data_IF_113788725340
#
_entry.id   IF_113788725340
#
_cell.length_a   1.000
_cell.length_b   1.000
_cell.length_c   1.000
_cell.angle_alpha   90.00
_cell.angle_beta   90.00
_cell.angle_gamma   90.00
#
_symmetry.space_group_name_H-M   'P 1'
#
loop_
_entity.id
_entity.type
_entity.pdbx_description
1 polymer ?
#
# COMPACT_ATOMS: atom_id res chain seq x y z
N UNK A 1 26.06 36.17 -29.04
CA UNK A 1 25.27 34.78 -29.08
C UNK A 1 25.54 33.72 -28.59
N UNK A 2 24.40 34.32 -27.15
CA UNK A 2 24.61 33.03 -25.69
C UNK A 2 24.14 32.12 -26.30
N UNK A 3 24.83 30.85 -26.62
CA UNK A 3 24.74 29.49 -26.81
C UNK A 3 24.52 28.62 -24.73
N UNK A 4 23.40 28.58 -25.02
CA UNK A 4 23.54 27.58 -23.48
C UNK A 4 24.43 26.45 -23.78
N UNK A 5 24.95 26.42 -22.75
CA UNK A 5 25.38 24.86 -22.75
C UNK A 5 24.46 24.18 -22.94
N UNK A 6 24.46 23.15 -23.33
CA UNK A 6 23.88 21.74 -23.72
C UNK A 6 23.65 21.03 -22.23
N UNK A 7 22.51 21.17 -22.01
CA UNK A 7 21.89 20.36 -20.77
C UNK A 7 22.66 19.18 -20.68
N UNK A 8 23.35 19.57 -19.57
CA UNK A 8 24.42 17.61 -19.78
C UNK A 8 23.28 17.05 -18.84
N UNK A 9 22.83 16.01 -19.64
CA UNK A 9 22.35 15.01 -18.62
C UNK A 9 22.92 14.42 -17.60
N UNK A 10 22.60 14.48 -16.97
CA UNK A 10 23.34 14.28 -15.24
C UNK A 10 22.37 12.84 -14.65
N UNK A 11 21.65 12.49 -15.06
CA UNK A 11 20.92 11.22 -14.83
C UNK A 11 20.06 10.49 -15.95
N UNK A 12 19.71 9.08 -16.08
CA UNK A 12 19.16 8.40 -16.87
C UNK A 12 19.01 7.05 -16.77
N UNK A 13 18.02 6.94 -16.27
CA UNK A 13 17.02 5.35 -16.06
C UNK A 13 16.34 5.07 -16.63
N UNK A 14 16.44 4.08 -17.24
CA UNK A 14 15.35 3.08 -17.78
C UNK A 14 14.96 1.86 -17.30
N UNK A 15 13.57 1.57 -16.99
CA UNK A 15 13.18 0.30 -16.79
C UNK A 15 12.10 -0.03 -17.49
N UNK A 16 12.26 -1.56 -17.76
CA UNK A 16 10.81 -2.15 -18.55
C UNK A 16 10.10 -3.12 -17.60
N UNK A 17 9.11 -3.33 -17.30
CA UNK A 17 8.33 -3.96 -16.37
C UNK A 17 6.88 -4.89 -17.10
N UNK A 18 7.42 -6.20 -17.34
CA UNK A 18 6.59 -6.84 -17.95
C UNK A 18 5.73 -7.90 -16.74
N UNK A 19 4.36 -7.52 -16.77
CA UNK A 19 3.77 -8.23 -15.98
C UNK A 19 2.74 -9.21 -16.85
N UNK A 20 2.30 -10.49 -16.26
CA UNK A 20 1.20 -11.32 -16.76
C UNK A 20 -0.05 -11.72 -15.28
N UNK A 21 -1.06 -11.61 -15.34
CA UNK A 21 -1.88 -12.18 -14.36
C UNK A 21 -2.78 -12.85 -15.10
N UNK A 22 -2.94 -14.15 -13.90
CA UNK A 22 -4.42 -15.14 -14.36
C UNK A 22 -4.93 -15.02 -13.05
N UNK A 23 -6.34 -14.80 -13.35
CA UNK A 23 -7.28 -15.27 -11.85
C UNK A 23 -8.36 -15.60 -12.39
N UNK A 24 -8.52 -16.99 -11.01
CA UNK A 24 -10.23 -16.49 -11.10
C UNK A 24 -11.27 -16.45 -9.60
N UNK A 25 -12.26 -16.14 -10.12
CA UNK A 25 -12.78 -15.68 -8.91
C UNK A 25 -14.30 -15.64 -8.71
N UNK A 26 -15.48 -15.73 -7.52
CA UNK A 26 -16.63 -15.74 -7.42
C UNK A 26 -17.13 -15.22 -6.06
N UNK A 27 -18.44 -15.31 -6.09
CA UNK A 27 -18.92 -15.22 -5.26
C UNK A 27 -20.33 -15.81 -4.65
N UNK A 28 -20.97 -16.12 -3.74
CA UNK A 28 -22.28 -17.13 -3.57
C UNK A 28 -22.89 -16.52 -2.31
N UNK A 29 -23.88 -16.13 -2.68
CA UNK A 29 -24.68 -15.59 -1.44
C UNK A 29 -26.04 -16.37 -1.00
N UNK A 30 -25.98 -17.10 0.00
CA UNK A 30 -27.09 -17.70 0.98
C UNK A 30 -28.02 -17.20 1.90
N UNK A 31 -29.55 -16.83 1.14
CA UNK A 31 -30.48 -16.45 1.88
C UNK A 31 -30.70 -17.23 2.92
N UNK A 32 -30.32 -17.26 4.37
CA UNK A 32 -30.80 -18.04 4.83
C UNK A 32 -32.08 -18.52 5.52
N UNK A 33 -32.59 -17.19 5.55
CA UNK A 33 -33.96 -16.66 6.22
C UNK A 33 -34.19 -15.41 5.54
N UNK A 34 -35.63 -14.87 5.43
CA UNK A 34 -35.98 -13.69 4.96
C UNK A 34 -34.88 -12.35 5.06
N UNK A 35 -34.63 -12.45 6.26
CA UNK A 35 -33.90 -11.21 6.68
C UNK A 35 -32.20 -11.13 6.97
N UNK A 36 -31.76 -12.45 6.68
CA UNK A 36 -30.26 -13.38 6.43
C UNK A 36 -29.76 -13.10 5.73
N UNK A 37 -28.86 -12.77 5.20
CA UNK A 37 -27.83 -13.05 4.34
C UNK A 37 -26.62 -13.53 4.46
N UNK A 38 -25.64 -14.48 4.05
CA UNK A 38 -24.47 -15.18 4.05
C UNK A 38 -24.22 -14.95 2.82
N UNK A 39 -22.87 -14.62 2.97
CA UNK A 39 -22.33 -14.46 1.23
C UNK A 39 -20.70 -15.25 1.53
N UNK A 40 -20.27 -15.90 0.63
CA UNK A 40 -18.99 -16.47 0.95
C UNK A 40 -18.27 -16.23 -0.86
N UNK A 41 -17.16 -15.64 -0.84
CA UNK A 41 -16.47 -15.31 -2.11
C UNK A 41 -14.58 -15.62 -1.84
N UNK A 42 -13.98 -15.55 -3.64
CA UNK A 42 -12.89 -16.04 -3.36
C UNK A 42 -11.96 -15.78 -4.55
N UNK A 43 -10.88 -15.21 -4.88
CA UNK A 43 -10.23 -14.72 -5.82
C UNK A 43 -8.85 -15.56 -5.61
N UNK A 44 -8.30 -16.24 -6.64
CA UNK A 44 -7.33 -17.27 -6.68
C UNK A 44 -6.86 -16.74 -7.99
N UNK A 45 -5.31 -16.34 -7.88
CA UNK A 45 -4.60 -15.71 -8.98
C UNK A 45 -3.24 -16.09 -8.83
N UNK A 46 -2.60 -16.18 -9.74
CA UNK A 46 -1.19 -16.60 -10.59
C UNK A 46 -0.64 -15.08 -11.15
N UNK A 47 0.48 -14.52 -10.53
CA UNK A 47 0.94 -13.52 -11.04
C UNK A 47 2.84 -13.80 -11.53
N UNK A 48 3.02 -13.85 -13.06
CA UNK A 48 4.61 -13.85 -13.18
C UNK A 48 4.82 -11.99 -13.24
N UNK A 49 6.38 -11.72 -12.64
CA UNK A 49 6.90 -10.45 -13.37
C UNK A 49 7.73 -10.55 -13.79
N UNK A 50 8.26 -9.28 -14.62
CA UNK A 50 9.81 -9.45 -15.26
C UNK A 50 10.55 -8.29 -15.01
N UNK A 51 11.36 -7.39 -13.99
CA UNK A 51 11.82 -5.98 -14.29
C UNK A 51 13.24 -6.16 -14.18
N UNK A 52 13.45 -5.30 -15.66
CA UNK A 52 14.55 -4.56 -15.94
C UNK A 52 14.86 -2.93 -15.53
N UNK A 53 16.13 -3.06 -15.39
CA UNK A 53 16.87 -1.57 -15.22
C UNK A 53 17.83 -1.17 -15.68
N UNK A 54 17.99 -0.07 -15.96
CA UNK A 54 18.91 0.29 -16.58
C UNK A 54 19.54 1.50 -16.29
N UNK A 55 20.54 2.06 -15.41
CA UNK A 55 20.86 3.65 -15.13
C UNK A 55 22.64 3.60 -16.04
N UNK A 56 22.59 4.89 -16.90
CA UNK A 56 23.33 5.53 -17.01
C UNK A 56 23.49 6.74 -16.31
N UNK A 57 25.15 6.95 -16.28
CA UNK A 57 25.66 8.56 -15.82
C UNK A 57 25.77 9.10 -16.76
N UNK A 58 25.71 10.28 -16.61
CA UNK A 58 25.84 11.45 -17.90
C UNK A 58 26.88 11.05 -19.09
N UNK A 59 26.31 11.70 -19.99
CA UNK A 59 26.90 10.75 -21.48
C UNK A 59 26.49 9.88 -21.67
N UNK A 60 26.00 9.07 -21.44
CA UNK A 60 24.81 7.49 -21.15
C UNK A 60 26.35 6.66 -21.26
N UNK A 61 27.05 7.08 -20.57
CA UNK A 61 28.20 5.58 -19.41
C UNK A 61 27.06 4.64 -18.55
N UNK A 62 27.19 3.45 -18.67
CA UNK A 62 26.16 2.93 -17.85
C UNK A 62 26.52 2.80 -16.47
N UNK A 63 26.28 2.30 -15.03
CA UNK A 63 27.10 2.58 -13.94
C UNK A 63 27.96 1.29 -13.87
N UNK A 64 28.55 1.34 -13.60
CA UNK A 64 29.64 -0.13 -13.33
C UNK A 64 29.33 -1.21 -12.79
N UNK A 65 28.49 -1.53 -11.67
CA UNK A 65 27.45 -2.21 -11.33
C UNK A 65 26.44 -2.79 -12.43
N UNK A 66 26.24 -2.21 -14.14
CA UNK A 66 25.40 -2.82 -14.78
C UNK A 66 26.27 -3.13 -15.46
N UNK A 67 27.96 -3.71 -15.56
CA UNK A 67 28.90 -4.28 -16.62
C UNK A 67 29.27 -5.27 -16.31
N UNK A 68 28.99 -6.39 -17.32
CA UNK A 68 29.95 -7.77 -17.03
C UNK A 68 31.50 -7.33 -16.67
N UNK A 69 32.32 -8.38 -16.40
CA UNK A 69 33.49 -8.55 -16.12
C UNK A 69 34.20 -7.61 -17.38
N UNK A 70 33.97 -8.15 -18.90
CA UNK A 70 34.23 -7.72 -19.97
C UNK A 70 33.86 -6.31 -20.47
N UNK A 71 33.16 -5.16 -19.63
CA UNK A 71 32.93 -4.05 -19.61
C UNK A 71 31.01 -3.99 -20.60
N UNK A 72 30.74 -4.78 -20.71
CA UNK A 72 29.18 -5.68 -21.24
C UNK A 72 27.97 -5.06 -20.80
N UNK A 73 27.13 -3.95 -20.90
CA UNK A 73 26.11 -3.83 -20.36
C UNK A 73 25.71 -5.18 -19.57
N UNK A 74 25.03 -5.26 -18.13
CA UNK A 74 24.28 -6.21 -17.46
C UNK A 74 23.80 -5.82 -17.32
N UNK A 75 21.77 -5.77 -17.60
CA UNK A 75 20.78 -5.62 -16.83
C UNK A 75 20.39 -6.52 -16.22
N UNK A 76 20.29 -6.76 -14.84
CA UNK A 76 19.93 -8.20 -14.24
C UNK A 76 18.27 -8.02 -14.68
N UNK A 77 17.79 -9.48 -15.24
CA UNK A 77 16.15 -9.66 -15.09
C UNK A 77 15.96 -10.06 -13.54
N UNK A 78 14.89 -9.23 -12.83
CA UNK A 78 14.32 -9.49 -11.62
C UNK A 78 12.86 -10.12 -12.15
N UNK A 79 12.92 -11.17 -11.63
CA UNK A 79 11.89 -12.07 -11.85
C UNK A 79 11.11 -12.31 -11.09
N UNK A 80 10.04 -12.43 -10.32
CA UNK A 80 9.21 -12.79 -9.52
C UNK A 80 8.03 -13.54 -9.82
N UNK A 81 7.30 -14.32 -9.53
CA UNK A 81 6.02 -15.47 -9.47
C UNK A 81 5.31 -15.37 -7.79
N UNK A 82 4.14 -14.91 -8.04
CA UNK A 82 3.48 -14.99 -6.69
C UNK A 82 1.91 -15.90 -7.34
N UNK A 83 1.53 -16.54 -5.93
CA UNK A 83 0.30 -17.39 -6.36
C UNK A 83 -0.93 -17.11 -5.22
N UNK A 84 -1.45 -16.18 -5.11
CA UNK A 84 -2.66 -16.21 -3.75
C UNK A 84 -4.00 -16.47 -4.02
N UNK A 85 -4.48 -16.64 -2.91
CA UNK A 85 -6.00 -16.95 -2.51
C UNK A 85 -6.47 -15.95 -1.88
N UNK A 86 -7.77 -14.64 -2.13
CA UNK A 86 -8.38 -14.22 -0.96
C UNK A 86 -9.63 -14.47 -0.78
N UNK A 87 -10.13 -14.58 0.13
CA UNK A 87 -11.61 -14.88 0.92
C UNK A 87 -11.73 -14.04 1.10
N UNK A 88 -13.76 -14.08 1.73
CA UNK A 88 -14.28 -13.31 1.59
C UNK A 88 -15.41 -13.58 2.42
N UNK A 89 -16.05 -13.65 3.76
CA UNK A 89 -16.83 -13.71 4.23
C UNK A 89 -17.85 -12.60 4.73
N UNK A 90 -18.95 -12.57 4.22
CA UNK A 90 -20.10 -11.32 4.83
C UNK A 90 -21.21 -12.14 5.56
N UNK A 91 -21.82 -11.49 6.75
CA UNK A 91 -23.11 -11.63 7.33
C UNK A 91 -23.60 -10.37 7.24
N UNK A 92 -25.06 -10.47 6.47
CA UNK A 92 -25.94 -9.03 6.73
C UNK A 92 -27.37 -9.84 7.33
N UNK A 93 -28.08 -8.91 8.53
CA UNK A 93 -28.95 -9.17 9.27
C UNK A 93 -29.93 -7.92 8.84
N UNK A 94 -30.82 -8.31 8.67
CA UNK A 94 -32.28 -6.95 8.39
C UNK A 94 -33.00 -7.10 9.66
N UNK A 95 -32.79 -6.25 10.80
CA UNK A 95 -33.27 -6.16 11.54
C UNK A 95 -34.81 -5.37 11.41
N UNK A 96 -34.97 -4.58 10.56
CA UNK A 96 -36.45 -4.05 9.65
C UNK A 96 -35.97 -3.81 8.66
N UNK A 97 -37.12 -3.19 7.79
CA UNK A 97 -36.93 -2.82 6.44
C UNK A 97 -35.82 -1.30 6.28
N UNK A 98 -35.65 -0.42 7.60
CA UNK A 98 -34.93 0.53 7.67
C UNK A 98 -33.55 0.31 8.43
N UNK A 99 -33.28 -1.17 8.93
CA UNK A 99 -32.20 -0.91 9.55
C UNK A 99 -31.26 -2.61 9.46
N UNK A 100 -30.27 -2.31 8.76
CA UNK A 100 -29.20 -3.80 8.89
C UNK A 100 -28.33 -3.60 9.85
N UNK A 101 -27.92 -4.84 9.94
CA UNK A 101 -26.33 -4.66 10.58
C UNK A 101 -25.81 -5.75 10.18
N UNK A 102 -24.34 -5.84 9.77
CA UNK A 102 -23.40 -6.07 8.85
C UNK A 102 -22.16 -7.07 9.99
N UNK A 103 -21.63 -7.85 9.39
CA UNK A 103 -20.37 -8.26 9.72
C UNK A 103 -19.50 -8.73 8.26
N UNK A 104 -18.15 -8.26 7.88
CA UNK A 104 -17.41 -8.56 7.27
C UNK A 104 -15.67 -9.27 7.39
N UNK A 105 -15.64 -10.34 7.03
CA UNK A 105 -13.88 -11.06 7.22
C UNK A 105 -13.80 -10.86 5.69
N UNK A 106 -12.36 -10.44 5.33
CA UNK A 106 -11.81 -10.40 4.39
C UNK A 106 -10.28 -10.75 4.01
N UNK A 107 -9.50 -10.91 3.47
CA UNK A 107 -8.33 -10.64 3.00
C UNK A 107 -7.94 -9.99 2.03
N UNK A 108 -6.62 -9.24 1.88
CA UNK A 108 -6.49 -8.70 0.61
C UNK A 108 -4.58 -8.43 0.76
N UNK A 109 -3.96 -8.28 -0.10
CA UNK A 109 -2.43 -8.17 0.09
C UNK A 109 -2.32 -7.57 -1.18
N UNK A 110 -0.75 -6.75 -1.16
CA UNK A 110 -0.33 -6.02 -1.94
C UNK A 110 1.08 -7.24 -2.43
N UNK A 111 1.04 -7.01 -3.52
CA UNK A 111 1.92 -8.02 -4.46
C UNK A 111 3.65 -7.44 -4.04
N UNK A 112 4.75 -8.59 -3.83
CA UNK A 112 6.13 -8.20 -3.92
C UNK A 112 6.80 -8.17 -5.00
N UNK A 113 7.78 -7.51 -4.34
CA UNK A 113 8.67 -6.91 -5.97
C UNK A 113 10.16 -7.52 -5.85
N UNK A 114 10.58 -5.91 -6.44
CA UNK A 114 12.04 -6.31 -6.36
C UNK A 114 13.00 -4.65 -6.35
N UNK A 115 13.70 -4.22 -5.64
CA UNK A 115 14.57 -3.64 -5.41
C UNK A 115 15.59 -3.20 -6.90
N UNK A 116 15.57 -2.20 -6.87
CA UNK A 116 16.91 -1.42 -7.56
C UNK A 116 18.43 -2.05 -6.91
N UNK A 117 19.23 -2.07 -7.32
CA UNK A 117 20.66 -2.32 -6.93
C UNK A 117 21.36 -1.87 -7.59
N UNK A 118 21.93 -1.06 -6.55
CA UNK A 118 23.46 -0.08 -6.73
C UNK A 118 24.18 -0.62 -5.60
N UNK A 119 25.44 -1.13 -5.91
CA UNK A 119 26.45 -1.85 -5.19
C UNK A 119 25.97 -3.13 -4.73
N UNK A 120 26.61 -2.90 -3.26
CA UNK A 120 25.86 -4.07 -2.12
C UNK A 120 25.00 -3.54 -1.38
N UNK A 121 23.51 -3.61 -1.30
CA UNK A 121 22.65 -3.27 -0.91
C UNK A 121 22.12 -3.54 0.26
N UNK A 122 22.42 -2.86 1.79
CA UNK A 122 21.74 -3.61 2.98
C UNK A 122 20.34 -4.25 2.71
N UNK A 123 19.45 -3.86 1.85
CA UNK A 123 18.32 -4.18 1.92
C UNK A 123 18.46 -4.98 1.25
N UNK A 124 17.52 -6.44 0.98
CA UNK A 124 17.20 -7.14 -0.15
C UNK A 124 17.00 -6.75 -1.35
N UNK A 125 17.11 -7.61 -2.73
CA UNK A 125 16.89 -7.16 -4.11
C UNK A 125 15.43 -7.69 -4.12
N UNK A 126 14.93 -8.25 -3.42
CA UNK A 126 13.36 -8.66 -3.25
C UNK A 126 12.76 -8.62 -1.85
N UNK A 127 11.37 -7.95 -2.46
CA UNK A 127 10.59 -7.67 -1.08
C UNK A 127 9.57 -8.88 -0.92
N UNK A 128 8.49 -9.34 0.11
CA UNK A 128 7.65 -10.20 0.12
C UNK A 128 6.19 -9.29 -0.15
N UNK A 129 5.23 -10.08 -0.71
CA UNK A 129 4.25 -9.99 -0.36
C UNK A 129 4.13 -9.42 1.08
N UNK A 130 2.81 -8.50 0.98
CA UNK A 130 1.77 -8.08 2.66
C UNK A 130 0.47 -8.35 2.32
N UNK A 131 0.26 -8.92 3.68
CA UNK A 131 -1.26 -9.22 3.61
C UNK A 131 -1.61 -8.48 4.78
N UNK A 132 -3.04 -8.32 4.73
CA UNK A 132 -4.15 -7.47 5.26
C UNK A 132 -5.34 -8.58 5.65
N UNK A 133 -5.61 -8.91 6.68
CA UNK A 133 -7.04 -9.17 7.63
C UNK A 133 -8.05 -8.05 8.07
N UNK A 134 -9.02 -7.92 7.60
CA UNK A 134 -9.83 -7.41 7.60
C UNK A 134 -11.67 -7.58 8.49
N UNK A 135 -11.33 -7.24 9.54
CA UNK A 135 -12.53 -7.48 10.07
C UNK A 135 -13.19 -5.69 10.80
N UNK A 136 -14.64 -6.14 9.97
CA UNK A 136 -16.03 -4.99 9.49
C UNK A 136 -17.25 -5.67 10.32
N UNK A 137 -17.66 -4.52 11.02
CA UNK A 137 -18.89 -4.61 11.38
C UNK A 137 -19.38 -3.42 11.44
N UNK A 138 -20.90 -3.28 11.13
CA UNK A 138 -21.53 -1.94 11.38
C UNK A 138 -23.08 -2.27 11.11
N UNK A 139 -23.82 -1.00 10.81
CA UNK A 139 -25.32 -0.85 10.98
C UNK A 139 -25.55 0.95 9.55
N UNK A 140 -26.49 0.02 9.23
CA UNK A 140 -26.74 1.02 7.86
C UNK A 140 -28.31 0.94 8.39
N UNK A 141 -29.20 2.70 8.23
CA UNK A 141 -30.27 3.08 8.74
C UNK A 141 -30.72 4.00 8.04
N UNK A 142 -32.03 3.66 7.48
CA UNK A 142 -32.92 4.85 7.34
C UNK A 142 -34.07 5.39 8.09
N UNK A 143 -34.50 6.41 8.16
CA UNK A 143 -35.47 6.92 9.25
C UNK A 143 -36.05 8.40 8.53
N UNK A 144 -37.02 8.94 9.41
CA UNK A 144 -37.74 10.00 9.47
C UNK A 144 -38.38 9.85 8.00
N UNK A 145 -39.21 8.34 7.88
CA UNK A 145 -40.00 8.50 6.21
C UNK A 145 -38.81 8.02 5.21
N UNK A 146 -37.57 7.81 5.54
CA UNK A 146 -36.99 7.74 4.47
C UNK A 146 -35.94 9.07 3.99
N UNK A 147 -36.41 9.73 5.27
CA UNK A 147 -35.66 11.30 4.49
C UNK A 147 -34.36 11.66 4.95
N UNK A 148 -33.90 10.24 6.09
CA UNK A 148 -32.46 10.64 6.41
C UNK A 148 -31.90 8.91 6.79
N UNK A 149 -30.37 8.97 6.69
CA UNK A 149 -29.62 7.74 6.45
C UNK A 149 -28.20 8.22 7.43
N UNK A 150 -28.54 7.18 8.71
CA UNK A 150 -27.14 6.85 9.02
C UNK A 150 -26.25 5.97 9.03
N UNK A 151 -25.32 5.74 8.49
CA UNK A 151 -24.21 4.74 8.18
C UNK A 151 -23.39 4.69 9.80
N UNK A 152 -23.27 3.56 10.22
CA UNK A 152 -21.71 3.73 11.56
C UNK A 152 -21.19 2.07 11.09
N UNK A 153 -19.70 2.14 10.71
CA UNK A 153 -19.18 1.00 10.90
C UNK A 153 -17.67 1.33 11.65
N UNK A 154 -17.76 0.17 11.64
CA UNK A 154 -15.91 -0.06 13.52
C UNK A 154 -15.40 -1.17 11.86
N UNK A 155 -13.98 -0.76 12.27
CA UNK A 155 -12.90 -2.03 11.71
C UNK A 155 -11.81 -2.08 12.36
N UNK A 156 -11.43 -3.30 12.15
CA UNK A 156 -9.91 -3.47 12.65
C UNK A 156 -9.19 -3.90 11.49
N UNK A 157 -7.82 -4.10 11.07
CA UNK A 157 -7.43 -4.64 9.87
C UNK A 157 -5.82 -4.66 10.97
N UNK A 158 -5.49 -6.45 10.80
CA UNK A 158 -4.14 -6.62 10.71
C UNK A 158 -3.34 -6.54 9.32
N UNK A 159 -1.75 -6.31 9.76
CA UNK A 159 -1.49 -6.07 8.15
C UNK A 159 -0.02 -6.91 8.87
N UNK A 160 0.41 -7.88 8.32
CA UNK A 160 1.37 -8.82 8.03
C UNK A 160 2.73 -8.76 7.21
N UNK A 161 3.49 -8.46 7.54
CA UNK A 161 4.63 -8.00 6.65
C UNK A 161 4.79 -6.90 5.69
N UNK A 162 4.25 -5.94 6.66
CA UNK A 162 3.95 -4.44 5.11
C UNK A 162 4.95 -3.90 4.77
N UNK A 163 4.84 -3.54 3.57
CA UNK A 163 5.74 -2.67 2.47
C UNK A 163 6.36 -1.52 3.15
N UNK A 164 7.28 -1.24 2.98
CA UNK A 164 7.81 0.30 3.24
C UNK A 164 8.90 0.80 3.09
N UNK A 165 8.64 2.03 2.29
CA UNK A 165 9.67 2.89 1.30
C UNK A 165 10.99 3.17 2.37
N UNK A 166 12.01 2.65 2.35
CA UNK A 166 13.36 2.88 2.94
C UNK A 166 14.16 3.89 2.13
N UNK A 167 15.29 4.66 2.95
CA UNK A 167 16.34 4.79 2.31
C UNK A 167 17.56 4.17 2.35
N UNK A 168 18.21 3.29 1.30
CA UNK A 168 18.84 1.98 1.44
C UNK A 168 20.41 3.22 1.43
N UNK A 169 20.90 3.09 2.57
CA UNK A 169 22.36 3.83 3.28
C UNK A 169 23.54 2.96 2.23
N UNK A 170 23.26 1.98 1.34
CA UNK A 170 24.41 1.55 0.85
C UNK A 170 24.96 2.27 -0.37
N UNK A 171 26.53 2.01 -0.18
CA UNK A 171 26.74 2.92 -1.19
C UNK A 171 28.14 2.39 -1.81
N UNK A 172 28.73 3.32 -2.68
CA UNK A 172 30.03 3.05 -3.33
C UNK A 172 30.96 3.28 -2.64
N UNK A 173 32.10 2.58 -2.18
CA UNK A 173 33.44 2.82 -1.32
C UNK A 173 33.77 4.41 -1.09
N UNK A 174 33.56 5.04 -0.52
CA UNK A 174 34.70 6.27 -0.52
C UNK A 174 36.09 6.31 -0.94
N UNK A 175 36.56 6.85 -0.94
CA UNK A 175 38.25 7.23 -1.51
C UNK A 175 39.04 6.99 0.17
N UNK A 176 38.91 5.70 0.81
CA UNK A 176 39.79 5.95 2.27
C UNK A 176 38.89 4.81 2.55
N UNK A 177 38.28 3.84 1.99
CA UNK A 177 36.89 3.10 2.34
C UNK A 177 35.64 3.36 3.59
N UNK A 178 35.73 4.05 3.79
CA UNK A 178 34.11 4.46 4.84
C UNK A 178 33.34 4.80 3.81
N UNK A 179 32.52 3.94 4.33
CA UNK A 179 30.92 4.13 3.32
C UNK A 179 30.59 5.63 4.29
N UNK A 180 29.82 6.48 3.56
CA UNK A 180 29.73 7.39 4.33
C UNK A 180 28.12 7.43 3.64
N UNK A 181 26.98 8.31 4.82
CA UNK A 181 25.64 8.36 4.16
C UNK A 181 26.02 9.76 4.32
N UNK A 182 24.78 10.18 3.45
CA UNK A 182 24.36 11.70 3.09
C UNK A 182 25.49 12.40 1.72
N UNK A 183 25.33 12.02 0.61
CA UNK A 183 26.33 12.81 -0.61
C UNK A 183 27.74 13.28 -0.56
N UNK A 184 28.22 12.15 0.49
CA UNK A 184 30.24 12.80 1.02
C UNK A 184 31.01 12.06 0.52
N UNK A 185 30.49 10.91 -0.26
CA UNK A 185 30.90 9.96 -1.45
C UNK A 185 30.26 8.73 -2.03
N UNK A 186 30.62 8.74 -3.06
CA UNK A 186 30.27 8.04 -4.35
C UNK A 186 28.36 8.49 -4.91
N UNK A 187 27.46 7.46 -4.56
CA UNK A 187 26.65 7.97 -5.37
C UNK A 187 25.47 8.06 -4.12
N UNK A 188 24.66 8.90 -3.59
CA UNK A 188 23.77 8.83 -3.00
C UNK A 188 22.81 7.85 -2.31
N UNK A 189 22.16 7.80 -1.72
CA UNK A 189 21.06 6.68 -1.28
C UNK A 189 20.48 6.14 -2.41
N UNK A 190 19.81 5.04 -2.03
CA UNK A 190 18.42 5.20 -2.89
C UNK A 190 17.15 4.78 -1.90
N UNK A 191 15.80 5.32 -2.54
CA UNK A 191 14.44 4.47 -2.04
C UNK A 191 14.78 2.99 -1.89
N UNK A 192 14.26 1.91 -1.36
CA UNK A 192 14.36 0.67 -1.38
C UNK A 192 13.16 0.04 -0.86
N UNK A 193 12.26 -0.57 -0.93
CA UNK A 193 10.92 -1.14 -0.42
C UNK A 193 11.44 -2.41 0.76
N UNK A 194 11.75 -2.59 1.74
CA UNK A 194 11.14 -3.78 2.62
C UNK A 194 10.22 -3.78 3.48
N UNK A 195 9.95 -5.39 3.40
CA UNK A 195 9.00 -5.89 4.83
C UNK A 195 9.35 -5.15 5.85
N UNK A 196 8.59 -4.48 6.61
CA UNK A 196 8.98 -3.90 8.08
C UNK A 196 7.87 -4.33 9.09
N UNK A 197 7.31 -5.68 8.95
CA UNK A 197 7.06 -6.29 10.29
C UNK A 197 5.22 -5.96 10.17
N UNK A 198 5.14 -6.22 11.07
CA UNK A 198 3.12 -6.23 11.16
C UNK A 198 2.85 -4.98 11.69
N UNK A 199 2.02 -4.54 11.64
CA UNK A 199 1.18 -3.14 12.07
C UNK A 199 -0.38 -3.77 12.10
N UNK A 200 -1.06 -2.97 12.90
CA UNK A 200 -2.88 -2.81 12.89
C UNK A 200 -3.30 -1.37 12.27
N UNK A 201 -4.56 -1.42 11.98
CA UNK A 201 -5.21 -0.18 11.57
C UNK A 201 -6.10 -0.43 12.61
N UNK A 202 -7.05 0.65 13.00
CA UNK A 202 -8.18 0.40 13.28
C UNK A 202 -9.35 1.49 13.48
N UNK A 203 -10.66 1.85 13.70
CA UNK A 203 -10.81 2.60 13.11
C UNK A 203 -12.67 2.79 13.28
N UNK A 204 -13.30 3.72 13.09
CA UNK A 204 -14.64 4.11 12.75
C UNK A 204 -15.01 4.88 11.56
N UNK A 205 -16.55 4.87 10.62
CA UNK A 205 -16.34 5.52 9.94
C UNK A 205 -17.98 5.96 9.57
N UNK A 206 -18.20 7.11 10.34
CA UNK A 206 -19.63 7.45 10.10
C UNK A 206 -20.03 8.30 8.84
N UNK A 207 -21.19 8.04 8.49
CA UNK A 207 -21.95 9.01 7.21
C UNK A 207 -23.16 9.41 7.67
N UNK A 208 -23.62 10.26 7.77
CA UNK A 208 -24.90 10.85 7.58
C UNK A 208 -25.00 11.88 7.01
N UNK A 209 -26.82 11.25 6.23
CA UNK A 209 -27.06 12.54 5.08
C UNK A 209 -28.89 12.91 5.60
N UNK A 210 -29.32 13.83 5.19
CA UNK A 210 -30.59 14.16 5.81
C UNK A 210 -31.31 15.45 5.09
N UNK A 211 -32.72 14.74 4.05
CA UNK A 211 -33.40 15.99 3.57
C UNK A 211 -33.83 16.87 4.52
N UNK A 212 -34.02 17.97 5.15
CA UNK A 212 -34.70 18.65 5.97
C UNK A 212 -36.17 19.03 5.25
N UNK A 213 -35.99 19.26 3.93
CA UNK A 213 -37.03 20.22 3.55
C UNK A 213 -36.58 19.08 1.99
N UNK A 214 -38.11 19.25 1.19
CA UNK A 214 -38.13 19.32 -0.51
C UNK A 214 -36.87 19.96 -1.06
N UNK A 215 -36.31 21.03 -0.67
CA UNK A 215 -34.71 21.43 -1.42
C UNK A 215 -34.11 22.23 -0.11
N UNK A 216 -33.91 21.43 0.79
CA UNK A 216 -32.73 21.59 1.46
C UNK A 216 -31.91 20.30 2.56
N UNK A 217 -30.85 19.79 1.77
CA UNK A 217 -30.90 18.35 2.25
C UNK A 217 -29.29 19.25 3.16
N UNK A 218 -28.91 18.07 4.30
CA UNK A 218 -27.64 18.29 4.63
C UNK A 218 -26.73 16.57 4.87
N UNK A 219 -25.47 16.86 4.69
CA UNK A 219 -24.83 15.67 5.10
C UNK A 219 -23.47 15.57 6.08
N UNK A 220 -22.85 14.59 6.15
CA UNK A 220 -21.40 14.55 6.85
C UNK A 220 -20.77 13.26 6.84
N UNK A 221 -19.61 13.22 6.47
CA UNK A 221 -18.75 12.00 7.16
C UNK A 221 -17.55 12.08 7.63
N UNK A 222 -17.38 11.50 8.54
CA UNK A 222 -16.31 11.24 9.46
C UNK A 222 -15.74 10.08 9.63
N UNK A 223 -14.16 10.23 10.12
CA UNK A 223 -13.15 8.95 10.07
C UNK A 223 -12.34 9.50 11.27
N UNK A 224 -12.59 8.25 12.14
CA UNK A 224 -11.49 8.43 13.07
C UNK A 224 -10.96 6.92 13.19
N UNK A 225 -8.92 6.88 13.01
CA UNK A 225 -8.38 5.83 12.27
C UNK A 225 -7.26 6.22 13.38
N UNK A 226 -6.91 5.18 13.87
CA UNK A 226 -5.64 4.60 14.48
C UNK A 226 -4.58 3.70 13.47
N UNK A 227 -3.49 3.89 13.41
CA UNK A 227 -2.30 3.13 12.58
C UNK A 227 -0.99 3.13 12.90
N UNK A 228 -1.08 1.59 13.57
CA UNK A 228 0.38 1.31 14.78
C UNK A 228 0.99 0.66 13.93
N UNK A 229 2.69 0.92 14.15
CA UNK A 229 3.67 -0.67 13.84
C UNK A 229 3.59 -1.52 14.97
N UNK A 230 3.01 -2.90 14.59
CA UNK A 230 3.44 -3.97 15.95
C UNK A 230 4.43 -4.45 16.13
N UNK A 231 5.48 -4.33 15.47
CA UNK A 231 7.24 -4.86 15.26
C UNK A 231 8.03 -3.49 15.97
N UNK A 232 9.25 -4.66 15.94
CA UNK A 232 10.49 -3.37 16.62
C UNK A 232 12.00 -4.37 15.45
N UNK A 233 12.13 -3.49 15.01
CA UNK A 233 13.13 -3.93 13.87
C UNK A 233 14.02 -3.05 13.58
N UNK A 234 15.36 -3.74 13.56
CA UNK A 234 16.54 -2.97 12.56
C UNK A 234 16.61 -3.58 11.35
N UNK A 235 16.77 -3.32 10.38
CA UNK A 235 16.05 -3.58 9.27
C UNK A 235 17.93 -3.64 8.28
N UNK A 236 18.49 -3.11 8.62
CA UNK A 236 19.74 -2.78 8.28
C UNK A 236 20.86 -3.65 9.32
N UNK A 237 20.64 -3.59 10.53
CA UNK A 237 21.58 -4.38 11.49
C UNK A 237 22.61 -3.37 11.54
N UNK A 238 22.38 -1.92 11.88
CA UNK A 238 23.11 -0.92 12.01
C UNK A 238 23.58 -0.78 13.54
N UNK A 239 22.52 -1.43 14.05
CA UNK A 239 22.01 -1.47 15.78
C UNK A 239 21.40 -0.03 16.12
N UNK A 240 20.56 0.88 14.78
CA UNK A 240 19.67 1.43 14.89
C UNK A 240 18.28 0.96 15.04
N UNK A 241 17.48 1.40 15.40
CA UNK A 241 15.48 0.91 14.69
C UNK A 241 15.34 1.11 13.60
N UNK A 242 14.80 0.78 12.89
CA UNK A 242 14.11 1.27 11.59
C UNK A 242 13.09 1.40 12.22
N UNK A 243 12.48 0.21 12.94
CA UNK A 243 11.14 0.38 12.96
C UNK A 243 10.70 0.32 14.70
N UNK A 244 9.67 0.93 15.06
CA UNK A 244 9.52 0.69 16.50
C UNK A 244 7.95 0.63 16.80
N UNK A 245 8.40 -0.44 17.55
CA UNK A 245 6.67 -1.05 18.06
C UNK A 245 6.06 0.60 18.66
N UNK A 246 4.62 0.60 18.19
CA UNK A 246 3.32 1.77 18.73
C UNK A 246 3.64 2.85 18.19
N UNK A 247 4.87 2.94 16.76
CA UNK A 247 4.82 4.34 16.10
C UNK A 247 4.22 4.19 15.33
N UNK A 248 3.55 5.35 15.17
CA UNK A 248 1.99 5.97 14.18
C UNK A 248 2.70 5.81 12.40
N UNK A 249 1.69 5.01 11.61
CA UNK A 249 2.08 4.70 10.22
C UNK A 249 2.41 6.21 9.26
N UNK A 250 3.16 6.54 8.64
CA UNK A 250 3.08 7.79 8.18
C UNK A 250 2.22 7.88 7.22
N UNK A 251 1.73 9.61 7.15
CA UNK A 251 0.71 9.95 6.07
C UNK A 251 -0.75 9.53 6.57
N UNK A 252 -0.69 9.33 7.71
CA UNK A 252 -2.26 8.43 7.95
C UNK A 252 -2.53 9.13 9.12
N UNK A 253 -3.62 10.55 8.50
CA UNK A 253 -4.52 11.40 9.81
C UNK A 253 -5.54 11.05 10.67
N UNK A 254 -5.20 11.00 11.54
CA UNK A 254 -6.14 10.36 13.20
C UNK A 254 -7.99 10.52 12.48
N UNK A 255 -7.72 11.47 12.23
CA UNK A 255 -9.18 12.31 12.00
C UNK A 255 -9.36 12.78 10.73
N UNK A 256 -10.57 12.29 10.14
CA UNK A 256 -10.98 12.90 8.61
C UNK A 256 -12.48 13.76 8.75
N UNK A 257 -13.00 14.81 8.13
CA UNK A 257 -14.20 15.00 8.61
C UNK A 257 -14.73 16.05 7.08
N UNK A 258 -15.92 15.28 7.18
CA UNK A 258 -16.52 16.80 5.76
C UNK A 258 -17.80 16.37 5.99
N UNK A 259 -18.90 18.17 5.96
CA UNK A 259 -19.86 18.07 5.78
C UNK A 259 -20.21 18.88 4.93
N UNK A 260 -21.35 19.22 4.15
CA UNK A 260 -22.48 19.59 3.24
C UNK A 260 -23.76 20.22 3.43
N UNK A 261 -24.45 21.27 2.41
CA UNK A 261 -25.51 21.95 2.71
C UNK A 261 -26.21 21.74 1.36
N UNK A 262 -27.17 21.65 0.53
CA UNK A 262 -27.37 21.31 -0.08
C UNK A 262 -28.62 22.48 -0.55
N UNK A 263 -28.84 23.63 -1.26
CA UNK A 263 -30.19 24.40 -1.02
C UNK A 263 -30.71 24.13 -3.10
N UNK A 264 -31.34 23.85 -3.13
CA UNK A 264 -31.99 23.64 -4.47
C UNK A 264 -33.29 24.48 -4.72
N UNK A 265 -32.93 25.79 -5.37
CA UNK A 265 -34.08 26.51 -5.47
C UNK A 265 -35.03 26.42 -7.09
#
# INVERSE_FOLDING_TARGET
SDTFPQAIETWNSQSSTDWEQKAIFGEATWHATENLDITVGGRYFERENNNKYYVAKPNGNPQPEYLDANGNLFVPDHKGDETEFIPKISVAYRISDDLMVYGLWTEGFRPGGTNRTRGEPFYGTHYDADKITNWEGGFKSNFAGGRARANLTAFYMDWEDYQLELVDPSRLPCPGGEAKIANVCGQPWQAVVANAGDAHIQGLTFEFDMLLSENFSVGMNAQWLEAETDSTLDLNGDGILDVVKGNELPIVPELKASAWATWVW
#
